data_IF_591375390273
#
_entry.id   IF_591375390273
#
_cell.length_a   1.000
_cell.length_b   1.000
_cell.length_c   1.000
_cell.angle_alpha   90.00
_cell.angle_beta   90.00
_cell.angle_gamma   90.00
#
_symmetry.space_group_name_H-M   'P 1'
#
loop_
_entity.id
_entity.type
_entity.pdbx_description
1 polymer ?
#
# COMPACT_ATOMS: atom_id res chain seq x y z
N UNK A 1 25.06 20.54 36.01
CA UNK A 1 24.72 19.94 34.74
C UNK A 1 23.47 18.87 34.91
N UNK A 2 22.76 18.55 34.40
CA UNK A 2 21.13 18.10 34.73
C UNK A 2 21.49 17.44 33.18
N UNK A 3 21.70 15.92 33.26
CA UNK A 3 21.01 15.18 32.29
C UNK A 3 19.84 15.06 32.27
N UNK A 4 19.17 15.49 31.06
CA UNK A 4 17.46 15.36 30.77
C UNK A 4 17.76 13.66 30.00
N UNK A 5 17.54 13.17 30.84
CA UNK A 5 17.17 11.45 30.63
C UNK A 5 15.45 11.67 29.99
N UNK A 6 15.55 11.50 28.88
CA UNK A 6 14.45 11.54 27.67
C UNK A 6 14.15 10.24 28.26
N UNK A 7 12.93 10.05 28.62
CA UNK A 7 12.78 8.87 29.28
C UNK A 7 11.37 8.60 28.19
N UNK A 8 12.61 7.37 27.13
CA UNK A 8 12.15 6.74 26.16
C UNK A 8 11.01 5.42 26.29
N UNK A 9 10.86 5.33 27.92
CA UNK A 9 9.70 4.60 28.19
C UNK A 9 7.72 5.17 28.10
N UNK A 10 8.08 6.51 28.28
CA UNK A 10 6.72 7.21 27.94
C UNK A 10 6.18 7.02 26.27
N UNK A 11 7.13 6.93 25.44
CA UNK A 11 6.97 6.39 24.26
C UNK A 11 6.45 5.08 24.33
N UNK A 12 6.91 4.35 24.93
CA UNK A 12 6.20 2.77 24.53
C UNK A 12 4.96 2.56 25.17
N UNK A 13 4.65 3.34 26.27
CA UNK A 13 3.11 2.84 26.57
C UNK A 13 2.08 3.70 25.46
N UNK A 14 2.62 4.83 24.98
CA UNK A 14 1.54 5.33 24.14
C UNK A 14 1.76 4.73 22.68
N UNK A 15 2.65 4.16 21.98
CA UNK A 15 2.57 3.37 20.36
C UNK A 15 1.79 2.19 20.95
N UNK A 16 2.46 1.29 21.90
CA UNK A 16 1.02 -0.21 21.94
C UNK A 16 -0.23 0.04 22.49
N UNK A 17 -0.92 1.34 23.31
CA UNK A 17 -2.33 1.52 23.06
C UNK A 17 -2.88 2.41 21.85
N UNK A 18 -2.11 2.91 21.45
CA UNK A 18 -2.51 4.09 19.90
C UNK A 18 -2.93 3.01 18.74
N UNK A 19 -1.97 1.63 19.00
CA UNK A 19 -1.70 0.26 17.57
C UNK A 19 -2.97 -0.04 18.09
N UNK A 20 -3.03 -0.76 19.37
CA UNK A 20 -4.92 -1.51 19.83
C UNK A 20 -5.43 -0.78 19.69
N UNK A 21 -5.25 0.84 19.61
CA UNK A 21 -6.73 1.83 19.59
C UNK A 21 -7.08 1.64 17.97
N UNK A 22 -6.03 1.78 17.04
CA UNK A 22 -6.64 1.66 15.64
C UNK A 22 -7.62 0.89 15.56
N UNK A 23 -7.66 -0.72 15.97
CA UNK A 23 -8.38 -1.69 15.86
C UNK A 23 -9.59 -1.61 16.51
N UNK A 24 -9.99 -0.42 17.52
CA UNK A 24 -10.54 -0.26 18.38
C UNK A 24 -11.03 1.19 18.49
N UNK A 25 -10.96 1.61 18.09
CA UNK A 25 -11.60 3.32 18.18
C UNK A 25 -11.95 3.73 17.02
N UNK A 26 -13.60 4.24 17.69
CA UNK A 26 -14.67 4.24 16.11
C UNK A 26 -14.66 5.65 15.81
N UNK A 27 -14.08 6.81 16.28
CA UNK A 27 -14.29 8.75 16.08
C UNK A 27 -12.91 9.25 15.84
N UNK A 28 -11.76 8.45 16.22
CA UNK A 28 -10.90 9.67 16.69
C UNK A 28 -9.78 9.85 14.96
N UNK A 29 -10.04 8.82 14.22
CA UNK A 29 -9.31 8.18 13.00
C UNK A 29 -10.14 8.20 11.67
N UNK A 30 -11.03 8.53 12.28
CA UNK A 30 -12.11 8.31 10.51
C UNK A 30 -12.62 7.08 10.25
N UNK A 31 -12.17 6.01 10.99
CA UNK A 31 -12.48 4.60 11.13
C UNK A 31 -13.78 4.36 11.14
N UNK A 32 -14.29 3.28 10.41
CA UNK A 32 -15.52 2.43 10.94
C UNK A 32 -15.55 2.00 11.71
N UNK A 33 -14.73 1.92 13.12
CA UNK A 33 -14.60 1.32 14.18
C UNK A 33 -14.33 -0.52 13.95
N UNK A 34 -13.81 -0.91 12.66
CA UNK A 34 -13.59 -2.37 12.28
C UNK A 34 -12.17 -2.41 11.59
N UNK A 35 -11.44 -1.71 12.11
CA UNK A 35 -9.93 -1.75 11.91
C UNK A 35 -9.20 -1.17 10.41
N UNK A 36 -10.66 -0.23 9.66
CA UNK A 36 -10.54 0.30 8.58
C UNK A 36 -9.87 1.65 8.75
N UNK A 37 -9.23 1.91 7.66
CA UNK A 37 -8.37 3.46 7.86
C UNK A 37 -9.32 4.40 7.19
N UNK A 38 -10.17 5.66 7.09
CA UNK A 38 -10.71 7.17 6.12
C UNK A 38 -9.57 8.20 6.22
N UNK A 39 -8.40 7.76 5.08
CA UNK A 39 -7.47 8.62 4.41
C UNK A 39 -7.84 10.14 4.53
N UNK A 40 -9.14 10.54 4.43
CA UNK A 40 -9.58 11.83 3.85
C UNK A 40 -10.20 12.60 5.63
N UNK A 41 -10.57 11.76 6.29
CA UNK A 41 -10.59 12.21 7.63
C UNK A 41 -9.55 12.72 8.19
N UNK A 42 -8.66 11.78 7.95
CA UNK A 42 -6.93 11.99 8.67
C UNK A 42 -6.35 13.46 8.50
N UNK A 43 -6.64 13.25 6.68
CA UNK A 43 -6.41 14.54 5.99
C UNK A 43 -6.54 15.80 6.39
N UNK A 44 -8.52 15.75 6.99
CA UNK A 44 -8.97 16.93 7.54
C UNK A 44 -9.05 17.20 9.07
N UNK A 45 -8.47 16.39 9.84
CA UNK A 45 -8.00 16.21 10.99
C UNK A 45 -6.79 17.48 11.64
N UNK A 46 -6.04 17.11 10.59
CA UNK A 46 -4.51 17.52 10.87
C UNK A 46 -4.80 19.02 10.63
N UNK A 47 -5.24 19.93 10.00
CA UNK A 47 -5.86 21.18 9.60
C UNK A 47 -5.93 22.28 10.83
N UNK A 48 -6.41 21.63 11.84
CA UNK A 48 -6.38 22.60 13.16
C UNK A 48 -5.48 22.43 14.54
N UNK A 49 -4.75 21.19 14.35
CA UNK A 49 -3.52 21.29 15.10
C UNK A 49 -2.48 20.74 14.92
N UNK A 50 -1.06 21.25 14.63
CA UNK A 50 0.33 20.50 14.67
C UNK A 50 -0.06 18.99 15.97
N UNK A 51 -0.60 18.44 15.47
CA UNK A 51 -0.28 16.82 16.15
C UNK A 51 0.49 16.15 15.48
N UNK A 52 1.79 15.59 16.03
CA UNK A 52 2.85 14.91 15.02
C UNK A 52 2.16 13.64 14.93
N UNK A 53 2.63 13.43 13.44
CA UNK A 53 1.01 12.34 12.87
C UNK A 53 2.16 10.94 13.30
N UNK A 54 1.46 9.88 13.55
CA UNK A 54 1.74 8.61 14.04
C UNK A 54 1.42 7.92 12.56
N UNK A 55 2.43 7.06 12.25
CA UNK A 55 2.45 6.05 11.51
C UNK A 55 1.45 4.63 12.25
N UNK A 56 0.52 4.03 11.03
CA UNK A 56 -0.15 3.32 11.10
C UNK A 56 0.31 1.66 10.82
N UNK A 57 0.31 0.77 11.50
CA UNK A 57 0.59 -0.92 11.32
C UNK A 57 -0.47 -1.74 11.81
N UNK A 58 -0.90 -2.77 10.91
CA UNK A 58 -1.91 -3.72 11.45
C UNK A 58 -1.81 -4.83 10.53
N UNK A 59 -2.44 -5.73 11.13
CA UNK A 59 -2.87 -7.26 10.33
C UNK A 59 -3.50 -6.98 9.47
N UNK A 60 -3.48 -7.19 8.10
CA UNK A 60 -4.39 -7.41 6.74
C UNK A 60 -5.19 -8.33 7.30
N UNK A 61 -4.80 -9.66 8.00
CA UNK A 61 -5.91 -10.99 8.03
C UNK A 61 -6.85 -10.75 9.44
N UNK A 62 -6.37 -9.81 10.19
CA UNK A 62 -7.23 -9.13 11.29
C UNK A 62 -8.66 -8.67 10.94
N UNK A 63 -8.50 -8.22 9.65
CA UNK A 63 -9.63 -7.08 9.23
C UNK A 63 -10.70 -7.86 9.14
N UNK A 64 -12.04 -7.46 8.76
CA UNK A 64 -13.35 -7.80 8.76
C UNK A 64 -13.55 -8.13 7.09
N UNK A 65 -13.91 -9.79 6.86
CA UNK A 65 -14.01 -10.27 5.62
C UNK A 65 -15.29 -9.80 4.87
N UNK A 66 -15.68 -9.09 3.91
CA UNK A 66 -16.85 -9.30 3.14
C UNK A 66 -16.90 -10.18 2.21
N UNK A 67 -17.49 -10.98 2.77
CA UNK A 67 -17.84 -12.17 1.09
C UNK A 67 -18.68 -11.91 0.20
N UNK A 68 -18.80 -12.34 -1.33
CA UNK A 68 -19.61 -12.42 -2.28
C UNK A 68 -19.56 -10.89 -2.07
N UNK A 69 -18.22 -9.90 -2.07
CA UNK A 69 -17.82 -9.09 -3.02
C UNK A 69 -18.08 -9.03 -4.22
N UNK A 70 -18.27 -7.98 -5.07
CA UNK A 70 -18.61 -7.61 -6.15
C UNK A 70 -17.78 -6.37 -6.71
N UNK A 71 -17.33 -6.04 -7.89
CA UNK A 71 -16.60 -5.24 -8.58
C UNK A 71 -18.07 -3.82 -9.02
N UNK A 72 -17.61 -2.68 -8.31
CA UNK A 72 -19.14 -2.05 -8.66
C UNK A 72 -19.29 -1.96 -10.29
N UNK A 73 -20.66 -1.63 -10.62
CA UNK A 73 -20.78 -1.99 -12.17
C UNK A 73 -20.71 -2.93 -12.98
N UNK A 74 -20.09 -4.10 -12.32
CA UNK A 74 -20.28 -5.42 -13.27
C UNK A 74 -21.89 -6.22 -12.71
N UNK A 75 -22.40 -6.63 -13.82
CA UNK A 75 -23.77 -7.98 -13.02
C UNK A 75 -23.87 -8.55 -12.16
N UNK A 76 -25.09 -8.33 -11.49
CA UNK A 76 -25.71 -8.69 -9.80
C UNK A 76 -24.80 -10.30 -9.78
N UNK A 77 -25.05 -10.94 -10.82
CA UNK A 77 -24.59 -12.59 -10.99
C UNK A 77 -23.18 -13.21 -10.92
N UNK A 78 -22.34 -11.46 -10.83
CA UNK A 78 -20.53 -11.94 -10.95
C UNK A 78 -20.14 -11.42 -9.76
N UNK A 79 -19.88 -12.46 -8.64
CA UNK A 79 -19.19 -12.71 -7.55
C UNK A 79 -17.48 -12.34 -7.92
N UNK A 80 -17.29 -11.70 -7.48
CA UNK A 80 -15.27 -11.60 -7.45
C UNK A 80 -14.99 -12.18 -6.71
N UNK A 81 -15.19 -12.27 -5.34
CA UNK A 81 -14.69 -13.36 -4.31
C UNK A 81 -14.67 -12.71 -2.93
N UNK A 82 -14.24 -12.99 -1.98
CA UNK A 82 -14.20 -11.95 -0.87
C UNK A 82 -13.05 -10.53 -0.79
N UNK A 83 -13.43 -9.72 -0.14
CA UNK A 83 -12.25 -8.50 0.41
C UNK A 83 -12.44 -8.15 1.77
N UNK A 84 -10.79 -7.98 2.17
CA UNK A 84 -11.15 -6.89 2.91
C UNK A 84 -10.39 -5.68 2.78
N UNK A 85 -11.23 -4.77 2.91
CA UNK A 85 -10.94 -3.56 3.22
C UNK A 85 -9.98 -2.83 4.03
N UNK A 86 -8.64 -2.54 3.37
CA UNK A 86 -8.01 -1.94 4.17
C UNK A 86 -7.64 -0.22 4.02
N UNK A 87 -7.48 0.25 3.43
CA UNK A 87 -7.84 1.44 3.40
C UNK A 87 -9.02 2.41 2.37
N UNK A 88 -9.39 3.48 3.13
CA UNK A 88 -10.65 4.24 2.00
C UNK A 88 -10.18 5.97 2.13
N UNK A 89 -10.80 6.64 1.31
CA UNK A 89 -10.91 8.22 1.02
C UNK A 89 -12.11 8.28 0.22
N UNK A 90 -12.85 9.69 1.15
CA UNK A 90 -14.39 10.31 0.70
C UNK A 90 -14.39 10.27 -1.41
N UNK A 91 -13.18 10.59 -1.84
CA UNK A 91 -13.29 10.50 -3.26
C UNK A 91 -13.42 9.34 -3.51
N UNK A 92 -13.59 7.85 -3.25
CA UNK A 92 -13.84 6.44 -3.51
C UNK A 92 -12.28 5.75 -3.44
N UNK A 93 -11.31 6.62 -3.41
CA UNK A 93 -9.90 6.07 -3.18
C UNK A 93 -10.09 4.84 -2.16
N UNK A 94 -9.53 3.75 -2.72
CA UNK A 94 -8.75 2.42 -1.32
C UNK A 94 -8.30 1.59 -1.87
N UNK A 95 -7.67 0.82 -1.13
CA UNK A 95 -6.95 -0.44 -0.84
C UNK A 95 -7.45 -1.35 -0.48
N UNK A 96 -7.81 -2.95 -1.27
CA UNK A 96 -8.13 -3.75 -0.41
C UNK A 96 -7.44 -4.62 -0.68
N UNK A 97 -7.44 -6.10 0.18
CA UNK A 97 -6.38 -7.08 -0.25
C UNK A 97 -8.46 -8.15 -0.58
N UNK A 98 -7.96 -8.64 -1.79
CA UNK A 98 -9.05 -9.18 -2.57
C UNK A 98 -8.73 -10.79 -2.91
N UNK A 99 -9.49 -12.06 -2.36
CA UNK A 99 -9.12 -13.12 -2.49
C UNK A 99 -10.37 -13.24 -4.11
N UNK A 100 -10.38 -13.58 -5.19
CA UNK A 100 -10.65 -13.55 -6.29
C UNK A 100 -11.31 -15.41 -6.57
N UNK A 101 -12.55 -15.10 -6.55
CA UNK A 101 -12.99 -16.88 -6.81
C UNK A 101 -12.65 -17.53 -7.77
N UNK A 102 -11.93 -18.82 -8.22
CA UNK A 102 -11.67 -19.34 -9.41
C UNK A 102 -12.77 -19.49 -10.74
N UNK A 103 -14.33 -19.12 -9.98
CA UNK A 103 -15.12 -19.17 -11.03
C UNK A 103 -15.54 -17.80 -11.96
N UNK A 104 -14.12 -16.95 -11.19
CA UNK A 104 -14.86 -15.23 -11.50
C UNK A 104 -14.28 -15.56 -13.36
N UNK A 105 -15.43 -14.64 -13.63
CA UNK A 105 -15.17 -14.64 -14.97
C UNK A 105 -16.10 -13.04 -15.37
N UNK A 106 -15.23 -12.34 -15.85
CA UNK A 106 -15.84 -10.69 -16.61
C UNK A 106 -15.82 -10.45 -17.81
N UNK A 107 -16.93 -10.15 -18.30
CA UNK A 107 -16.79 -9.70 -20.11
C UNK A 107 -15.68 -8.02 -19.94
N UNK A 108 -15.22 -8.13 -21.13
CA UNK A 108 -14.31 -6.97 -21.20
C UNK A 108 -15.39 -5.35 -21.13
N UNK A 109 -14.70 -4.81 -20.34
CA UNK A 109 -14.93 -3.18 -20.72
C UNK A 109 -13.78 -2.17 -19.87
N UNK A 110 -14.16 -1.53 -19.64
CA UNK A 110 -13.23 -0.44 -18.21
C UNK A 110 -14.27 0.34 -17.02
N UNK A 111 -13.05 0.62 -16.55
CA UNK A 111 -13.30 1.26 -15.23
C UNK A 111 -13.24 2.97 -15.46
N UNK A 112 -14.56 3.40 -14.51
CA UNK A 112 -14.19 4.97 -14.58
C UNK A 112 -13.19 5.53 -13.83
N UNK A 113 -12.04 4.99 -12.59
CA UNK A 113 -11.12 5.87 -12.06
C UNK A 113 -10.15 4.62 -12.95
N UNK A 114 -8.83 5.13 -12.13
CA UNK A 114 -7.81 4.01 -12.08
C UNK A 114 -7.69 3.07 -11.21
N UNK A 115 -7.10 1.90 -11.62
CA UNK A 115 -7.17 0.68 -11.04
C UNK A 115 -5.47 0.42 -11.15
N UNK A 116 -5.34 -0.32 -9.66
CA UNK A 116 -3.99 -0.82 -9.87
C UNK A 116 -3.87 -2.07 -9.21
N UNK A 117 -2.98 -3.31 -9.71
CA UNK A 117 -3.27 -4.87 -9.51
C UNK A 117 -1.73 -5.47 -8.95
N UNK A 118 -1.41 -5.64 -7.86
CA UNK A 118 -0.73 -6.56 -7.61
C UNK A 118 -0.98 -8.02 -7.51
N UNK A 119 -0.31 -9.05 -7.64
CA UNK A 119 -0.77 -10.39 -7.49
C UNK A 119 0.12 -10.64 -6.09
N UNK A 120 -0.60 -11.19 -5.01
CA UNK A 120 -0.25 -11.78 -3.69
C UNK A 120 -0.04 -13.22 -4.22
N UNK A 121 -0.90 -14.00 -4.88
CA UNK A 121 -0.65 -15.14 -4.97
C UNK A 121 -1.71 -15.99 -6.31
N UNK A 122 -1.35 -16.99 -6.46
CA UNK A 122 -2.21 -17.61 -7.48
C UNK A 122 -2.25 -16.88 -9.34
N UNK A 123 -3.18 -16.70 -9.94
CA UNK A 123 -3.05 -16.00 -11.49
C UNK A 123 -4.27 -15.55 -11.87
N UNK A 124 -4.48 -14.47 -12.80
CA UNK A 124 -5.38 -14.00 -12.98
C UNK A 124 -4.85 -13.70 -14.50
N UNK A 125 -5.64 -13.94 -15.45
CA UNK A 125 -5.89 -13.16 -17.00
C UNK A 125 -6.86 -12.05 -17.00
N UNK A 126 -6.13 -10.71 -17.73
CA UNK A 126 -7.31 -9.76 -17.95
C UNK A 126 -6.73 -9.21 -19.67
N UNK A 127 -7.98 -10.09 -20.32
CA UNK A 127 -7.34 -9.68 -21.74
C UNK A 127 -6.99 -10.92 -22.16
N UNK A 128 -5.85 -10.67 -23.11
CA UNK A 128 -4.66 -11.61 -23.75
C UNK A 128 -3.77 -11.35 -22.52
N UNK A 129 -3.45 -10.31 -21.12
CA UNK A 129 -2.53 -10.73 -20.48
C UNK A 129 -2.37 -11.40 -19.37
N UNK A 130 -1.50 -12.23 -18.78
CA UNK A 130 -1.08 -12.88 -17.56
C UNK A 130 -0.95 -12.12 -16.43
N UNK A 131 -1.27 -11.82 -14.92
CA UNK A 131 -0.78 -11.53 -14.13
C UNK A 131 -0.37 -12.94 -13.61
N UNK A 132 0.77 -13.05 -12.70
CA UNK A 132 0.87 -14.19 -11.88
C UNK A 132 1.44 -13.42 -10.60
N UNK A 133 1.75 -14.23 -9.34
CA UNK A 133 2.34 -14.11 -8.10
C UNK A 133 3.52 -12.76 -8.07
N UNK A 134 3.18 -11.84 -7.93
CA UNK A 134 4.34 -10.67 -8.00
C UNK A 134 4.33 -10.09 -9.65
N UNK A 135 2.80 -10.40 -9.73
CA UNK A 135 2.58 -9.05 -11.06
C UNK A 135 2.21 -8.23 -10.92
N UNK A 136 2.56 -7.31 -11.73
CA UNK A 136 1.52 -5.79 -11.20
C UNK A 136 1.07 -5.16 -12.81
N UNK A 137 -0.25 -4.76 -12.58
CA UNK A 137 -1.05 -3.61 -13.38
C UNK A 137 -1.00 -2.13 -13.19
N UNK A 138 -1.64 -1.85 -14.13
CA UNK A 138 -2.07 -0.30 -13.64
C UNK A 138 -2.69 -0.28 -15.19
N UNK A 139 -4.03 0.08 -14.79
CA UNK A 139 -5.04 0.23 -15.78
C UNK A 139 -5.69 2.04 -15.32
N UNK A 140 -5.41 2.46 -16.42
CA UNK A 140 -6.04 4.14 -16.32
C UNK A 140 -7.29 3.87 -16.57
N UNK A 141 -8.15 5.22 -16.19
CA UNK A 141 -9.60 5.08 -16.37
C UNK A 141 -10.08 5.02 -17.97
N UNK A 142 -11.01 4.40 -18.20
CA UNK A 142 -11.44 4.19 -19.64
C UNK A 142 -10.49 3.33 -20.40
N UNK A 143 -9.64 2.80 -20.11
CA UNK A 143 -8.81 2.21 -21.11
C UNK A 143 -9.91 0.52 -20.84
N UNK A 144 -10.21 0.01 -21.92
CA UNK A 144 -10.69 -1.28 -22.45
C UNK A 144 -9.71 -2.54 -21.91
N UNK A 145 -10.23 -3.03 -20.83
CA UNK A 145 -9.52 -4.75 -20.27
C UNK A 145 -10.38 -5.73 -20.18
N UNK A 146 -10.02 -7.41 -20.28
CA UNK A 146 -10.79 -7.87 -19.89
C UNK A 146 -11.00 -8.79 -21.54
N UNK A 147 -11.51 -10.09 -21.84
CA UNK A 147 -12.48 -10.50 -20.35
C UNK A 147 -11.52 -11.21 -18.92
N UNK A 148 -12.11 -11.17 -18.08
CA UNK A 148 -11.49 -11.55 -16.80
C UNK A 148 -11.42 -12.77 -16.70
N UNK A 149 -10.39 -13.46 -16.11
CA UNK A 149 -10.77 -14.84 -15.14
C UNK A 149 -9.85 -15.33 -14.04
N UNK A 150 -9.77 -15.87 -13.34
CA UNK A 150 -8.71 -16.30 -12.80
C UNK A 150 -8.19 -18.03 -13.44
N UNK A 151 -6.80 -18.08 -13.54
CA UNK A 151 -5.88 -18.83 -13.86
C UNK A 151 -5.40 -20.09 -13.03
N UNK A 152 -5.67 -21.27 -13.72
CA UNK A 152 -5.23 -22.48 -12.45
C UNK A 152 -6.69 -23.12 -11.88
N UNK A 153 -6.25 -23.98 -10.66
CA UNK A 153 -7.39 -24.36 -10.22
C UNK A 153 -7.48 -24.07 -8.58
N UNK A 154 -6.44 -22.64 -8.73
CA UNK A 154 -6.44 -22.01 -6.94
C UNK A 154 -7.22 -20.72 -7.28
N UNK A 155 -7.36 -20.25 -6.03
CA UNK A 155 -8.10 -18.50 -6.12
C UNK A 155 -7.29 -18.05 -6.05
N UNK A 156 -7.33 -16.50 -6.59
CA UNK A 156 -6.17 -15.42 -6.93
C UNK A 156 -6.67 -14.89 -5.20
N UNK A 157 -5.15 -14.31 -5.30
CA UNK A 157 -4.94 -13.55 -3.92
C UNK A 157 -4.20 -11.94 -3.65
N UNK A 158 -4.77 -10.97 -4.51
CA UNK A 158 -4.35 -9.48 -4.92
C UNK A 158 -4.96 -8.20 -4.12
N UNK A 159 -3.61 -7.18 -3.73
CA UNK A 159 -3.79 -6.07 -3.62
C UNK A 159 -4.54 -5.33 -5.10
N UNK A 160 -5.62 -5.19 -4.20
CA UNK A 160 -7.08 -4.18 -5.15
C UNK A 160 -6.69 -2.67 -4.85
N UNK A 161 -6.49 -1.54 -5.61
CA UNK A 161 -6.31 -0.16 -5.58
C UNK A 161 -6.84 0.70 -5.97
N UNK A 162 -8.06 0.90 -5.71
CA UNK A 162 -8.88 1.98 -6.31
C UNK A 162 -8.40 3.61 -6.58
N UNK A 163 -8.14 3.90 -7.26
CA UNK A 163 -7.79 6.05 -7.54
C UNK A 163 -8.93 6.80 -7.22
N UNK A 164 -9.81 6.52 -7.09
CA UNK A 164 -11.17 6.88 -6.75
C UNK A 164 -12.63 6.05 -6.98
N UNK A 165 -13.61 6.73 -7.05
CA UNK A 165 -14.97 5.79 -7.40
C UNK A 165 -15.16 5.26 -8.16
N UNK A 166 -14.71 3.76 -8.46
CA UNK A 166 -14.86 2.82 -9.09
C UNK A 166 -16.30 2.13 -9.56
N UNK A 167 -16.33 2.02 -11.25
CA UNK A 167 -17.55 1.48 -11.43
C UNK A 167 -17.02 1.07 -12.89
N UNK A 168 -17.58 -0.45 -12.84
CA UNK A 168 -17.04 -1.21 -14.33
C UNK A 168 -18.23 -0.92 -15.40
N UNK A 169 -17.78 -0.29 -16.30
CA UNK A 169 -18.62 -0.20 -17.66
C UNK A 169 -18.41 -1.47 -18.84
N UNK A 170 -19.28 -2.21 -19.51
CA UNK A 170 -19.30 -2.61 -20.38
C UNK A 170 -18.81 -1.94 -21.67
N UNK A 171 -18.08 -2.43 -22.32
CA UNK A 171 -17.09 -1.72 -23.42
C UNK A 171 -17.04 -2.49 -24.40
N UNK A 172 -17.20 -2.19 -25.88
CA UNK A 172 -15.98 -3.20 -26.88
C UNK A 172 -14.89 -2.16 -27.19
N UNK A 173 -14.72 -0.73 -26.97
CA UNK A 173 -13.72 -0.48 -27.08
C UNK A 173 -13.45 0.63 -26.04
N UNK A 174 -11.91 1.30 -26.21
CA UNK A 174 -11.67 1.96 -25.22
C UNK A 174 -12.53 3.20 -24.83
N UNK A 175 -12.25 4.02 -24.08
CA UNK A 175 -12.95 5.53 -23.61
C UNK A 175 -12.06 6.26 -24.49
N UNK A 176 -13.09 7.56 -24.93
CA UNK A 176 -12.04 8.47 -25.66
C UNK A 176 -10.98 9.12 -25.36
N UNK A 177 -11.48 9.49 -23.84
CA UNK A 177 -10.30 10.06 -23.16
C UNK A 177 -9.47 9.12 -22.37
N UNK A 178 -9.45 8.14 -22.83
CA UNK A 178 -8.57 6.56 -22.01
C UNK A 178 -7.25 7.11 -22.32
N UNK A 179 -6.30 7.35 -21.04
CA UNK A 179 -5.18 7.50 -21.11
C UNK A 179 -4.21 6.16 -21.37
N UNK A 180 -4.49 5.25 -22.76
CA UNK A 180 -3.50 4.33 -23.11
C UNK A 180 -2.34 4.23 -22.76
N UNK A 181 -1.30 5.82 -23.09
CA UNK A 181 0.21 5.77 -22.59
C UNK A 181 0.74 5.34 -21.44
N UNK A 182 -0.29 5.27 -20.28
CA UNK A 182 0.12 5.01 -18.75
C UNK A 182 -0.28 3.61 -18.08
N UNK A 183 -1.13 3.10 -18.94
CA UNK A 183 -1.71 1.49 -19.02
C UNK A 183 -0.35 0.80 -19.34
N UNK A 184 -0.18 -0.18 -18.31
CA UNK A 184 0.92 -1.11 -17.67
C UNK A 184 0.14 -2.36 -17.73
N UNK A 185 -0.55 -3.02 -18.59
CA UNK A 185 -1.00 -4.48 -18.76
C UNK A 185 -0.63 -5.32 -17.85
N UNK A 186 0.72 -5.72 -18.15
CA UNK A 186 1.02 -7.06 -17.05
C UNK A 186 2.77 -6.68 -16.98
N UNK A 187 3.16 -6.42 -15.73
CA UNK A 187 4.75 -6.22 -15.24
C UNK A 187 4.88 -7.51 -14.28
N UNK A 188 5.59 -8.36 -15.45
CA UNK A 188 6.27 -9.52 -14.35
C UNK A 188 7.29 -8.67 -13.78
N UNK A 189 7.62 -8.56 -12.48
CA UNK A 189 8.34 -7.76 -11.38
C UNK A 189 9.35 -8.60 -11.01
N UNK A 190 9.93 -9.86 -11.73
CA UNK A 190 10.75 -10.96 -11.71
C UNK A 190 11.72 -10.76 -12.78
N UNK A 191 11.48 -9.87 -13.57
CA UNK A 191 11.73 -9.78 -15.22
C UNK A 191 12.70 -8.13 -14.72
N UNK A 192 12.18 -7.43 -13.74
CA UNK A 192 12.97 -6.26 -13.50
C UNK A 192 13.93 -6.43 -12.66
N UNK A 193 15.09 -5.59 -13.14
CA UNK A 193 16.14 -5.48 -12.37
C UNK A 193 16.23 -4.87 -11.00
N UNK A 194 16.90 -5.28 -10.40
CA UNK A 194 17.18 -4.46 -8.91
C UNK A 194 17.58 -3.43 -9.01
N UNK A 195 17.39 -2.35 -8.17
CA UNK A 195 18.14 -1.20 -8.58
C UNK A 195 18.63 -0.51 -7.00
N UNK A 196 19.52 0.77 -6.27
CA UNK A 196 19.96 1.05 -5.27
C UNK A 196 18.28 1.41 -4.81
N UNK A 197 18.61 1.78 -3.44
CA UNK A 197 17.49 3.34 -3.16
C UNK A 197 18.61 4.22 -2.95
N UNK A 198 17.28 5.11 -3.77
CA UNK A 198 18.23 6.58 -3.56
C UNK A 198 18.60 7.75 -2.80
N UNK A 199 18.22 6.42 -1.52
CA UNK A 199 17.86 7.25 -0.02
C UNK A 199 19.49 6.60 0.63
N UNK A 200 20.15 7.45 1.04
CA UNK A 200 21.31 6.97 2.33
C UNK A 200 21.55 6.36 3.44
N UNK A 201 19.73 6.21 3.42
CA UNK A 201 19.11 5.32 4.53
C UNK A 201 18.92 4.36 4.68
N UNK A 202 18.75 3.93 3.25
CA UNK A 202 18.64 1.75 2.90
C UNK A 202 20.05 1.91 2.44
N UNK A 203 20.92 2.13 2.87
CA UNK A 203 22.27 1.46 1.97
C UNK A 203 22.32 0.09 2.21
N UNK A 204 21.71 -0.65 2.81
CA UNK A 204 21.40 -2.11 3.08
C UNK A 204 20.03 -2.52 1.95
N UNK A 205 19.65 -1.70 1.22
CA UNK A 205 18.23 -2.26 0.20
C UNK A 205 18.43 -2.14 -1.28
N UNK A 206 17.65 -2.66 -1.22
CA UNK A 206 17.04 -2.50 -3.01
C UNK A 206 15.99 -2.40 -3.39
N UNK A 207 16.06 -1.03 -4.25
CA UNK A 207 14.12 -1.06 -4.89
C UNK A 207 14.51 -1.06 -6.44
N UNK A 208 12.73 -2.08 -6.64
CA UNK A 208 12.53 -2.42 -8.00
C UNK A 208 11.39 -1.40 -8.17
N UNK A 209 11.80 -0.71 -9.69
CA UNK A 209 10.41 0.19 -9.84
C UNK A 209 9.43 -0.72 -10.64
N UNK A 210 7.88 -0.63 -10.54
CA UNK A 210 6.65 -1.49 -10.80
C UNK A 210 6.23 -0.43 -11.83
N UNK A 211 6.05 1.31 -11.03
CA UNK A 211 5.89 2.57 -11.88
C UNK A 211 6.05 3.36 -11.44
N UNK A 212 6.02 4.17 -12.45
CA UNK A 212 6.80 5.62 -12.13
C UNK A 212 5.58 6.72 -12.36
N UNK A 213 5.51 7.73 -11.58
CA UNK A 213 4.70 8.72 -12.19
C UNK A 213 5.09 10.20 -12.23
N UNK A 214 4.54 11.28 -13.25
CA UNK A 214 5.38 12.29 -13.44
C UNK A 214 5.76 13.01 -12.33
N UNK A 215 5.05 12.74 -11.26
CA UNK A 215 5.47 14.08 -10.32
C UNK A 215 6.19 13.02 -8.86
N UNK A 216 7.10 12.08 -9.62
CA UNK A 216 8.01 11.53 -8.68
C UNK A 216 6.91 10.45 -7.72
N UNK A 217 5.94 10.33 -7.73
CA UNK A 217 5.85 9.19 -7.10
C UNK A 217 5.59 7.62 -7.64
N UNK A 218 5.00 6.85 -7.41
CA UNK A 218 4.93 5.74 -8.05
C UNK A 218 4.89 4.54 -6.82
N UNK A 219 4.76 3.69 -7.73
CA UNK A 219 4.99 1.62 -6.79
C UNK A 219 6.08 1.16 -7.19
N UNK A 220 6.80 0.57 -6.54
CA UNK A 220 7.90 -0.34 -6.17
C UNK A 220 7.82 -1.61 -5.30
N UNK A 221 8.75 -2.57 -5.46
CA UNK A 221 9.46 -3.55 -4.23
C UNK A 221 10.82 -2.94 -3.88
N UNK A 222 10.41 -2.80 -2.50
CA UNK A 222 11.71 -3.18 -1.72
C UNK A 222 12.30 -4.32 -0.66
N UNK A 223 13.38 -4.46 -1.62
CA UNK A 223 14.21 -5.27 -0.27
C UNK A 223 15.39 -4.87 0.74
N UNK A 224 14.50 -5.05 1.63
CA UNK A 224 15.59 -4.71 3.04
C UNK A 224 16.64 -6.55 3.30
N UNK A 225 17.68 -6.18 2.77
CA UNK A 225 18.71 -7.00 3.37
C UNK A 225 18.74 -7.35 4.58
N UNK A 226 19.01 -8.85 4.85
CA UNK A 226 19.28 -9.39 6.35
C UNK A 226 20.19 -8.75 6.78
N UNK A 227 20.09 -8.87 8.51
CA UNK A 227 21.38 -8.07 8.83
C UNK A 227 21.52 -6.08 8.93
N UNK A 228 20.00 -5.84 8.22
CA UNK A 228 19.90 -4.43 8.26
C UNK A 228 19.51 -3.63 10.05
N UNK A 229 20.51 -2.95 10.29
CA UNK A 229 20.24 -2.12 11.46
C UNK A 229 20.38 -0.46 11.24
N UNK A 230 19.12 0.03 10.94
CA UNK A 230 18.97 2.03 10.15
C UNK A 230 18.84 2.49 11.65
N UNK A 231 19.55 3.13 12.19
CA UNK A 231 19.78 3.12 13.48
C UNK A 231 18.58 4.75 13.72
N UNK A 232 18.63 5.43 12.11
CA UNK A 232 18.08 6.87 12.43
C UNK A 232 17.04 6.60 12.26
N UNK A 233 16.25 7.68 12.80
CA UNK A 233 14.32 7.96 12.27
C UNK A 233 14.79 9.25 11.06
N UNK A 234 13.61 8.75 10.28
CA UNK A 234 13.01 9.32 9.15
C UNK A 234 12.09 10.19 9.09
N UNK A 235 11.96 11.53 8.48
CA UNK A 235 10.92 12.48 8.51
C UNK A 235 10.82 12.22 6.83
N UNK A 236 9.16 11.80 6.63
CA UNK A 236 8.65 11.50 5.44
C UNK A 236 8.01 12.72 4.86
N UNK A 237 8.03 13.26 3.69
CA UNK A 237 7.23 14.24 3.54
C UNK A 237 6.20 14.37 2.29
N UNK A 238 5.80 12.81 1.86
CA UNK A 238 5.14 11.94 1.28
C UNK A 238 4.02 11.34 2.46
N UNK A 239 2.92 10.51 1.13
CA UNK A 239 2.09 9.50 2.01
C UNK A 239 2.59 8.14 1.33
N UNK A 240 2.72 7.12 2.52
CA UNK A 240 3.09 5.98 1.87
C UNK A 240 2.31 4.70 2.02
N UNK A 241 1.74 4.14 1.55
CA UNK A 241 1.52 2.57 1.95
C UNK A 241 2.72 1.64 1.58
N UNK A 242 2.37 0.82 2.04
CA UNK A 242 3.49 -0.59 2.24
C UNK A 242 2.70 -1.73 2.74
N UNK A 243 3.01 -2.34 2.37
CA UNK A 243 2.59 -4.09 2.64
C UNK A 243 3.60 -5.06 2.64
N UNK A 244 3.89 -5.54 4.01
CA UNK A 244 4.80 -6.93 3.78
C UNK A 244 4.59 -8.18 2.65
N UNK A 245 5.45 -8.31 1.93
CA UNK A 245 5.20 -9.96 1.22
C UNK A 245 6.20 -11.11 1.66
N UNK A 246 6.92 -10.51 2.55
CA UNK A 246 7.76 -11.29 2.99
C UNK A 246 8.85 -11.30 4.36
N UNK A 247 9.14 -12.01 4.65
CA UNK A 247 10.14 -11.76 6.34
C UNK A 247 9.12 -10.53 7.05
N UNK A 248 10.46 -10.35 8.32
CA UNK A 248 9.87 -8.51 9.02
C UNK A 248 10.89 -7.64 9.02
N UNK A 249 10.42 -6.58 9.52
CA UNK A 249 11.06 -5.59 9.69
C UNK A 249 10.40 -5.12 11.02
N UNK A 250 11.23 -4.66 12.65
CA UNK A 250 11.30 -4.03 13.17
C UNK A 250 11.35 -2.18 13.34
N UNK A 251 10.23 -1.70 13.60
CA UNK A 251 10.28 -0.13 13.10
C UNK A 251 9.90 0.15 14.53
N UNK A 252 10.78 0.79 14.71
CA UNK A 252 10.61 1.48 16.10
C UNK A 252 10.78 0.01 17.13
N UNK A 253 9.91 -0.43 18.64
CA UNK A 253 9.23 -1.56 19.13
C UNK A 253 8.28 -2.04 18.31
N UNK A 254 8.01 -1.87 17.01
CA UNK A 254 6.59 -2.41 16.20
C UNK A 254 7.37 -3.27 15.48
N UNK A 255 7.01 -4.90 15.30
CA UNK A 255 7.33 -6.14 14.53
C UNK A 255 6.45 -6.04 13.07
N UNK A 256 6.90 -5.34 12.25
CA UNK A 256 5.94 -5.55 10.90
C UNK A 256 6.22 -7.08 10.30
N UNK A 257 5.38 -7.70 10.09
CA UNK A 257 5.41 -8.65 9.61
C UNK A 257 4.35 -9.31 8.76
N UNK A 258 4.55 -10.32 7.53
CA UNK A 258 4.02 -10.76 6.63
C UNK A 258 2.56 -10.26 6.29
N UNK A 259 2.26 -10.62 5.49
CA UNK A 259 0.52 -9.57 5.71
C UNK A 259 0.39 -8.73 6.38
N UNK A 260 1.14 -8.06 6.99
CA UNK A 260 1.12 -6.50 7.47
C UNK A 260 1.11 -5.03 6.39
N UNK A 261 -0.04 -4.22 7.12
CA UNK A 261 0.07 -3.37 5.89
C UNK A 261 0.32 -2.08 7.09
N UNK A 262 0.74 -1.06 6.31
CA UNK A 262 1.26 0.20 7.00
C UNK A 262 0.71 1.57 6.21
N UNK A 263 0.72 2.41 6.52
CA UNK A 263 0.11 3.88 6.20
C UNK A 263 0.93 4.76 7.30
N UNK A 264 1.71 5.43 5.98
CA UNK A 264 3.06 6.82 6.61
C UNK A 264 2.18 8.11 5.98
N UNK A 265 1.60 8.54 6.98
CA UNK A 265 1.37 10.45 5.64
C UNK A 265 2.18 10.69 6.28
N UNK A 266 2.32 12.02 5.18
CA UNK A 266 3.51 13.28 5.15
C UNK A 266 3.56 13.70 6.16
N UNK A 267 5.06 14.12 6.17
CA UNK A 267 5.49 14.86 8.04
C UNK A 267 5.12 13.76 9.13
N UNK A 268 5.51 12.83 8.92
CA UNK A 268 5.75 11.66 9.79
C UNK A 268 7.27 11.58 10.24
N UNK A 269 7.47 11.69 11.36
CA UNK A 269 8.93 10.73 11.71
C UNK A 269 8.64 9.44 11.83
N UNK A 270 9.35 8.66 11.12
CA UNK A 270 9.23 6.83 11.30
C UNK A 270 10.25 6.51 11.75
N UNK A 271 10.44 5.85 12.67
CA UNK A 271 11.05 5.14 13.49
C UNK A 271 12.55 4.62 12.88
N UNK A 272 13.39 4.13 13.91
CA UNK A 272 14.53 2.82 13.09
C UNK A 272 13.64 1.95 12.73
N UNK A 273 14.56 0.99 11.46
CA UNK A 273 14.12 0.00 10.88
C UNK A 273 15.26 -0.96 11.02
N UNK A 274 14.48 -2.36 11.28
CA UNK A 274 15.66 -3.03 11.79
C UNK A 274 15.03 -4.38 11.15
N UNK A 275 15.81 -5.26 10.55
CA UNK A 275 15.66 -6.77 10.32
C UNK A 275 16.41 -7.86 10.46
N UNK A 276 16.78 -8.81 10.85
CA UNK A 276 17.88 -9.88 10.87
C UNK A 276 18.37 -11.01 9.65
N UNK A 277 16.36 -11.06 9.03
CA UNK A 277 16.35 -12.08 7.91
C UNK A 277 15.74 -11.07 7.06
N UNK A 278 16.21 -10.15 6.97
CA UNK A 278 15.23 -9.43 5.31
C UNK A 278 13.90 -9.43 5.62
N UNK A 279 13.79 -8.48 4.76
CA UNK A 279 11.94 -8.51 4.17
C UNK A 279 11.80 -8.22 3.05
N UNK A 280 10.51 -7.80 2.48
CA UNK A 280 9.99 -7.74 0.72
C UNK A 280 8.59 -6.92 1.24
N UNK A 281 8.85 -5.77 0.37
CA UNK A 281 7.91 -4.75 1.00
C UNK A 281 7.24 -4.24 -0.98
N UNK A 282 5.82 -4.32 -0.83
CA UNK A 282 5.10 -3.57 -1.57
C UNK A 282 4.95 -2.45 -1.27
N UNK A 283 5.51 -1.23 -2.28
CA UNK A 283 5.44 0.18 -1.69
C UNK A 283 4.54 1.46 -2.41
N UNK A 284 3.59 2.00 -1.99
CA UNK A 284 3.41 3.10 -2.98
C UNK A 284 3.03 4.25 -2.39
N UNK A 285 3.63 5.28 -3.08
CA UNK A 285 3.80 6.85 -2.78
C UNK A 285 2.96 7.69 -3.53
N UNK A 286 2.93 8.70 -2.98
CA UNK A 286 1.76 9.69 -3.84
C UNK A 286 2.41 11.11 -4.09
N UNK A 287 4.55 11.39 -4.15
CA UNK A 287 4.52 12.23 -5.00
C UNK A 287 6.17 11.57 -4.68
N UNK A 288 7.19 12.54 -5.53
CA UNK A 288 8.91 12.68 -5.48
C UNK A 288 9.27 12.54 -4.18
N UNK A 289 10.05 11.47 -3.94
CA UNK A 289 10.79 10.86 -2.96
C UNK A 289 11.80 12.07 -3.06
N UNK A 290 12.47 12.51 -4.18
CA UNK A 290 14.11 13.57 -4.37
C UNK A 290 13.23 14.37 -3.69
N UNK A 291 12.91 14.87 -3.42
CA UNK A 291 11.91 16.60 -2.65
C UNK A 291 12.48 16.33 -1.36
N UNK A 292 12.47 15.16 -1.08
CA UNK A 292 12.10 14.87 0.40
C UNK A 292 13.42 14.51 1.63
N UNK A 293 14.20 13.90 0.88
CA UNK A 293 15.45 13.61 1.56
C UNK A 293 16.24 14.49 2.45
N UNK A 294 15.73 15.61 3.05
CA UNK A 294 16.47 16.30 3.94
C UNK A 294 16.32 15.32 5.09
N UNK A 295 17.18 14.24 5.66
CA UNK A 295 17.67 13.86 6.62
C UNK A 295 18.07 14.90 7.69
N UNK A 296 17.47 15.17 8.67
CA UNK A 296 17.49 15.97 9.53
C UNK A 296 18.39 14.71 10.85
N UNK A 297 19.43 14.58 10.23
CA UNK A 297 20.70 13.95 11.59
C UNK A 297 20.60 14.88 12.49
N UNK A 298 20.13 14.73 13.40
CA UNK A 298 20.43 15.23 14.72
C UNK A 298 21.64 14.23 15.37
N UNK A 299 22.19 14.31 15.01
CA UNK A 299 23.17 13.53 15.83
C UNK A 299 23.45 14.59 17.03
N UNK A 300 23.53 14.20 18.44
CA UNK A 300 23.67 15.00 19.52
C UNK A 300 25.45 15.10 19.01
N UNK A 301 25.59 16.40 18.87
CA UNK A 301 27.16 16.61 18.53
C UNK A 301 27.45 16.90 20.34
N UNK A 302 28.38 15.59 20.64
CA UNK A 302 28.77 15.66 21.86
C UNK A 302 29.95 17.33 22.11
N UNK A 303 29.53 17.73 22.77
CA UNK A 303 30.04 18.71 23.40
C UNK A 303 30.77 18.45 24.79
#
# INVERSE_FOLDING_TARGET
MGEENINFNSAKENQTDDFLHVASVKEDWGGDGRGRMNLSARRTAISKEYVPRQYQYFDTNALPEEHAWRVSGMPENVVAGSRRLITWHDSGASTSRVVISRQFEAPSGFFTSDLEIFVLRGAIQVGEWQLSKHGYSFIPAGVRVGPWKVLGDEEAEILWMENGSLNYKYALNDHPDARLRDFIPALDSKLLPWGNTETVQFVQANKKWLRKDNNGGGVWLLAILPHYDGKSPMIQCYNEEGYCLAGYCDIGDYRFLKDYFGYVPTFTTSPWHRTDDGCLFFIRVDRDLSQVATVLSYAPQDT
#
